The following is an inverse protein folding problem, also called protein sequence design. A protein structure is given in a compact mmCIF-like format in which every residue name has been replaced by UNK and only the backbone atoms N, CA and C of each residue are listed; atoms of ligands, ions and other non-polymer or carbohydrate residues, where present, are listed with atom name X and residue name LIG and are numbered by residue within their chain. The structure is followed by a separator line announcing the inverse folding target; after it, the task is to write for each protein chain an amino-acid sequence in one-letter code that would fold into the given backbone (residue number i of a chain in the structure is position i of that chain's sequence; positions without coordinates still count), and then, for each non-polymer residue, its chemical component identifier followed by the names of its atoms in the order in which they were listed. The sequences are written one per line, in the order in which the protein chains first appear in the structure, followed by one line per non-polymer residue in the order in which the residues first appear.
data_IF_029509421937
#
_entry.id   IF_029509421937
#
_cell.length_a   1.000
_cell.length_b   1.000
_cell.length_c   1.000
_cell.angle_alpha   90.00
_cell.angle_beta   90.00
_cell.angle_gamma   90.00
#
_symmetry.space_group_name_H-M   'P 1'
#
loop_
_entity.id
_entity.type
_entity.pdbx_description
1 polymer ?
#
# COMPACT_ATOMS: atom_id res chain seq x y z
N UNK A 1 14.85 -37.37 35.66
CA UNK A 1 15.18 -36.78 33.74
C UNK A 1 14.36 -36.31 33.29
N UNK A 2 12.85 -36.77 33.49
CA UNK A 2 11.50 -36.56 33.11
C UNK A 2 10.79 -34.86 32.86
N UNK A 3 11.26 -34.18 33.79
CA UNK A 3 10.80 -32.70 33.89
C UNK A 3 11.59 -32.28 31.95
N UNK A 4 12.76 -32.14 31.87
CA UNK A 4 13.30 -31.09 31.12
C UNK A 4 12.68 -31.48 29.64
N UNK A 5 12.73 -32.97 29.19
CA UNK A 5 12.10 -33.58 28.29
C UNK A 5 10.70 -32.93 27.64
N UNK A 6 9.79 -32.99 28.69
CA UNK A 6 8.21 -32.30 28.42
C UNK A 6 8.34 -30.19 28.41
N UNK A 7 9.15 -30.04 28.78
CA UNK A 7 9.38 -28.43 28.54
C UNK A 7 10.25 -28.58 26.90
N UNK A 8 11.33 -29.29 26.68
CA UNK A 8 11.40 -29.28 25.31
C UNK A 8 10.16 -29.25 24.35
N UNK A 9 9.59 -30.61 24.65
CA UNK A 9 8.33 -30.66 23.71
C UNK A 9 7.42 -29.78 23.64
N UNK A 10 7.06 -29.06 24.52
CA UNK A 10 5.99 -28.20 24.62
C UNK A 10 6.80 -26.78 23.94
N UNK A 11 7.83 -26.31 23.96
CA UNK A 11 8.42 -25.20 23.46
C UNK A 11 8.67 -25.77 21.85
N UNK A 12 9.15 -26.65 21.51
CA UNK A 12 9.39 -27.01 20.19
C UNK A 12 7.68 -27.11 19.45
N UNK A 13 6.44 -27.40 19.90
CA UNK A 13 4.95 -27.50 19.40
C UNK A 13 4.75 -25.55 19.32
N UNK A 14 5.24 -24.66 20.08
CA UNK A 14 4.65 -23.30 20.23
C UNK A 14 5.75 -23.01 19.43
N UNK A 15 6.61 -23.50 18.98
CA UNK A 15 7.57 -23.05 17.68
C UNK A 15 7.23 -23.38 16.25
N UNK A 16 6.85 -24.56 16.30
CA UNK A 16 6.50 -25.68 15.20
C UNK A 16 4.94 -24.29 14.73
N UNK A 17 4.05 -24.40 15.79
CA UNK A 17 2.87 -23.19 15.34
C UNK A 17 3.08 -22.23 15.06
N UNK A 18 4.04 -21.39 15.60
CA UNK A 18 4.41 -20.07 15.36
C UNK A 18 5.35 -19.83 13.61
N UNK A 19 6.06 -21.15 13.19
CA UNK A 19 6.18 -20.86 12.02
C UNK A 19 5.20 -21.62 10.74
N UNK A 20 4.39 -22.56 11.54
CA UNK A 20 2.86 -22.81 10.49
C UNK A 20 2.06 -21.35 10.27
N UNK A 21 2.44 -20.63 10.87
CA UNK A 21 1.27 -19.51 11.07
C UNK A 21 1.90 -17.84 10.12
N UNK A 22 2.74 -18.52 9.71
CA UNK A 22 3.44 -17.15 8.52
C UNK A 22 4.43 -17.88 6.92
N UNK A 23 3.15 -18.78 6.58
CA UNK A 23 3.24 -18.81 5.15
C UNK A 23 2.43 -17.78 4.36
N UNK A 24 3.06 -16.83 4.11
CA UNK A 24 2.45 -15.45 3.25
C UNK A 24 2.01 -16.64 2.41
N UNK A 25 0.71 -16.13 1.97
CA UNK A 25 -0.22 -17.08 0.58
C UNK A 25 0.73 -17.14 -1.05
N UNK A 26 1.73 -18.21 -0.93
CA UNK A 26 2.47 -17.39 -2.22
C UNK A 26 1.69 -17.89 -3.41
N UNK A 27 1.16 -17.16 -3.94
CA UNK A 27 0.62 -17.00 -5.24
C UNK A 27 -0.36 -15.85 -5.75
N UNK A 28 -0.59 -15.60 -4.19
CA UNK A 28 -1.55 -14.06 -4.80
C UNK A 28 -0.78 -12.82 -4.34
N UNK A 29 -0.81 -12.12 -5.64
CA UNK A 29 -0.41 -10.59 -5.94
C UNK A 29 -0.57 -9.65 -4.64
N UNK A 30 0.47 -8.65 -4.49
CA UNK A 30 0.26 -7.53 -3.28
C UNK A 30 -0.40 -6.67 -4.16
N UNK A 31 -1.36 -6.26 -3.12
CA UNK A 31 -2.65 -5.15 -3.99
C UNK A 31 -1.70 -3.63 -3.94
N UNK A 32 -1.55 -2.61 -4.23
CA UNK A 32 -0.69 -1.09 -3.87
C UNK A 32 -2.00 -0.31 -4.22
N UNK A 33 -2.62 0.57 -3.28
CA UNK A 33 -3.39 1.26 -3.56
C UNK A 33 -2.45 2.50 -3.95
N UNK A 34 -2.68 3.95 -4.84
CA UNK A 34 -2.22 4.73 -5.42
C UNK A 34 -3.05 5.91 -5.63
N UNK A 35 -2.86 6.89 -5.03
CA UNK A 35 -3.60 8.46 -5.63
C UNK A 35 -2.48 9.30 -6.08
N UNK A 36 -2.65 10.59 -6.73
CA UNK A 36 -2.01 11.46 -6.70
C UNK A 36 -2.98 12.62 -6.17
N UNK A 37 -2.30 13.61 -5.10
CA UNK A 37 -2.62 14.69 -4.70
C UNK A 37 -1.62 15.58 -4.03
N UNK A 38 -1.48 17.21 -4.87
CA UNK A 38 -0.39 17.87 -4.80
C UNK A 38 -0.79 18.60 -3.23
N UNK A 39 -1.45 18.68 -2.19
CA UNK A 39 -2.44 19.12 -1.35
C UNK A 39 -3.30 18.60 -0.86
N UNK A 40 -3.33 19.03 0.70
CA UNK A 40 -4.08 18.47 1.91
C UNK A 40 -5.94 18.70 2.07
N UNK A 41 -6.35 18.38 0.69
CA UNK A 41 -7.70 17.91 0.55
C UNK A 41 -8.62 17.75 1.52
N UNK A 42 -9.37 18.47 1.42
CA UNK A 42 -10.53 17.27 2.54
C UNK A 42 -11.03 16.29 1.63
N UNK A 43 -10.53 15.78 0.28
CA UNK A 43 -10.94 14.54 -0.44
C UNK A 43 -10.16 13.81 -0.13
N UNK A 44 -8.66 14.08 0.15
CA UNK A 44 -7.63 13.25 0.39
C UNK A 44 -7.88 12.74 1.64
N UNK A 45 -8.03 13.79 2.68
CA UNK A 45 -8.56 13.34 4.16
C UNK A 45 -9.27 12.26 4.19
N UNK A 46 -10.86 12.72 3.34
CA UNK A 46 -11.62 11.37 3.42
C UNK A 46 -11.43 9.72 2.81
N UNK A 47 -10.24 10.20 1.75
CA UNK A 47 -9.82 8.75 1.67
C UNK A 47 -8.67 8.33 2.05
N UNK A 48 -7.84 8.79 2.80
CA UNK A 48 -6.77 8.36 3.93
C UNK A 48 -7.97 7.78 4.98
N UNK A 49 -8.71 8.42 5.63
CA UNK A 49 -9.62 8.21 6.50
C UNK A 49 -9.97 6.64 6.29
N UNK A 50 -10.93 6.20 5.49
CA UNK A 50 -11.96 5.03 4.64
C UNK A 50 -10.61 3.91 4.32
N UNK A 51 -9.33 4.38 3.88
CA UNK A 51 -8.65 3.39 4.02
C UNK A 51 -7.55 3.13 4.66
N UNK A 52 -7.36 3.66 6.01
CA UNK A 52 -6.89 3.13 7.52
C UNK A 52 -8.36 2.27 7.83
N UNK A 53 -9.09 2.89 7.90
CA UNK A 53 -10.66 1.78 8.81
C UNK A 53 -10.77 0.24 7.96
N UNK A 54 -10.24 0.15 6.96
CA UNK A 54 -10.36 -1.07 6.08
C UNK A 54 -9.37 -1.72 5.84
N UNK A 55 -7.90 -1.02 6.50
CA UNK A 55 -6.80 -1.58 6.42
C UNK A 55 -6.26 -1.77 5.50
N UNK A 56 -6.06 -0.87 4.29
CA UNK A 56 -5.49 -0.72 2.97
C UNK A 56 -4.57 0.14 2.87
N UNK A 57 -3.58 -0.16 2.71
CA UNK A 57 -2.09 0.44 2.15
C UNK A 57 -2.16 1.79 0.99
N UNK A 58 -2.52 3.06 1.31
CA UNK A 58 -3.02 3.89 0.26
C UNK A 58 -1.36 4.52 0.14
N UNK A 59 -0.78 4.95 -0.90
CA UNK A 59 0.52 5.60 -1.21
C UNK A 59 -0.17 7.06 -1.75
N UNK A 60 0.46 8.23 -1.50
CA UNK A 60 0.02 9.33 -1.76
C UNK A 60 1.49 9.97 -2.28
N UNK A 61 1.22 10.57 -3.74
CA UNK A 61 2.12 10.99 -4.94
C UNK A 61 1.67 12.16 -4.96
N UNK A 62 2.86 12.96 -5.04
CA UNK A 62 3.03 14.34 -5.29
C UNK A 62 2.78 15.38 -4.36
N UNK A 63 2.78 14.90 -3.56
CA UNK A 63 2.34 15.74 -2.46
C UNK A 63 3.35 17.08 -1.59
N UNK A 64 2.64 18.31 -1.76
CA UNK A 64 3.96 19.36 -1.66
C UNK A 64 4.30 20.00 -3.34
N UNK A 65 4.03 19.13 -4.20
CA UNK A 65 4.50 19.27 -5.59
C UNK A 65 3.65 20.88 -6.14
N UNK A 66 4.14 21.90 -6.39
CA UNK A 66 3.88 23.01 -6.94
C UNK A 66 2.43 22.54 -8.12
N UNK A 67 1.07 22.46 -8.07
CA UNK A 67 0.31 22.38 -8.80
C UNK A 67 0.42 23.48 -10.38
N UNK A 68 0.60 23.09 -11.22
CA UNK A 68 0.77 23.60 -12.97
C UNK A 68 -0.29 23.17 -13.76
N UNK A 69 -0.97 22.71 -13.50
CA UNK A 69 -2.25 21.53 -14.02
C UNK A 69 -3.29 22.24 -14.48
N UNK A 70 -3.33 23.86 -13.97
CA UNK A 70 -4.83 24.54 -14.48
C UNK A 70 -6.20 23.97 -13.51
N UNK A 71 -6.83 24.49 -13.63
CA UNK A 71 -7.98 25.04 -12.74
C UNK A 71 -8.87 23.56 -14.05
N UNK A 72 -8.65 22.35 -13.18
CA UNK A 72 -9.93 21.17 -13.40
C UNK A 72 -10.66 21.16 -13.28
N UNK A 73 -11.46 22.09 -13.06
CA UNK A 73 -13.05 22.01 -13.12
C UNK A 73 -13.66 23.38 -14.16
N UNK A 74 -12.44 23.74 -15.08
CA UNK A 74 -12.80 24.98 -15.83
C UNK A 74 -12.07 24.37 -17.40
N UNK A 75 -11.24 23.32 -17.08
CA UNK A 75 -10.77 22.90 -18.39
C UNK A 75 -10.32 21.70 -18.44
N UNK A 76 -9.59 21.35 -19.59
CA UNK A 76 -9.18 19.80 -19.68
C UNK A 76 -7.87 19.54 -18.77
N UNK A 77 -7.75 19.85 -17.71
CA UNK A 77 -6.45 19.07 -16.54
C UNK A 77 -5.93 17.55 -16.28
N UNK A 78 -5.15 17.67 -15.60
CA UNK A 78 -5.10 16.28 -15.14
C UNK A 78 -3.96 15.58 -15.56
N UNK A 79 -3.08 16.54 -16.76
CA UNK A 79 -1.98 15.30 -17.54
C UNK A 79 -0.81 15.42 -16.31
N UNK A 80 -0.90 16.36 -15.53
CA UNK A 80 -0.09 16.47 -14.51
C UNK A 80 0.26 15.66 -13.42
N UNK A 81 -1.27 14.93 -13.14
CA UNK A 81 -1.31 13.79 -12.49
C UNK A 81 -0.74 12.33 -13.09
N UNK A 82 -1.09 12.61 -14.41
CA UNK A 82 -0.28 11.19 -14.97
C UNK A 82 1.00 11.31 -15.32
N UNK A 83 1.60 12.46 -15.49
CA UNK A 83 3.10 12.70 -15.37
C UNK A 83 3.70 12.03 -13.79
N UNK A 84 2.55 12.62 -12.90
CA UNK A 84 3.59 12.71 -11.44
C UNK A 84 3.85 10.70 -11.07
N UNK A 85 2.11 10.44 -11.53
CA UNK A 85 1.39 8.94 -11.42
C UNK A 85 2.88 8.01 -12.04
N UNK A 86 3.25 8.10 -13.46
CA UNK A 86 4.33 7.71 -14.06
C UNK A 86 5.95 7.61 -13.58
N UNK A 87 6.01 8.75 -13.16
CA UNK A 87 7.20 9.18 -12.57
C UNK A 87 7.46 8.22 -11.05
N UNK A 88 6.15 8.48 -10.27
CA UNK A 88 6.04 7.59 -9.24
C UNK A 88 6.15 6.34 -8.82
N UNK A 89 5.65 5.28 -10.06
CA UNK A 89 5.58 4.32 -10.27
C UNK A 89 7.04 3.49 -10.98
N UNK A 90 7.64 4.11 -11.40
CA UNK A 90 8.86 3.74 -11.82
C UNK A 90 9.53 2.71 -10.85
N UNK A 91 9.71 2.89 -9.82
CA UNK A 91 10.15 1.95 -8.49
C UNK A 91 9.82 0.67 -8.51
N UNK A 92 8.46 0.83 -9.59
CA UNK A 92 7.55 -0.93 -9.28
C UNK A 92 7.85 -1.20 -10.53
N UNK A 93 8.42 -1.07 -11.79
CA UNK A 93 8.43 -1.45 -13.00
C UNK A 93 8.87 -3.08 -13.26
N UNK A 94 9.42 -3.57 -12.25
CA UNK A 94 10.09 -4.90 -12.31
C UNK A 94 9.22 -5.78 -11.33
N UNK A 95 8.38 -5.17 -10.70
CA UNK A 95 7.23 -6.13 -9.73
C UNK A 95 6.37 -6.67 -10.63
N UNK A 96 6.63 -8.09 -10.58
CA UNK A 96 5.64 -9.07 -11.73
C UNK A 96 4.77 -9.49 -10.52
N UNK A 97 4.65 -9.28 -9.12
CA UNK A 97 3.74 -9.99 -8.27
C UNK A 97 2.82 -8.66 -7.33
N UNK A 98 2.92 -7.96 -8.52
CA UNK A 98 2.13 -6.37 -7.75
C UNK A 98 0.85 -6.01 -8.90
N UNK A 99 -0.34 -5.72 -8.02
CA UNK A 99 -0.84 -4.71 -8.50
C UNK A 99 -1.03 -4.01 -7.60
N UNK A 100 -1.47 -2.79 -9.01
CA UNK A 100 -1.50 -1.23 -8.75
C UNK A 100 -3.06 -0.52 -8.88
N UNK A 101 -3.97 -0.19 -7.97
CA UNK A 101 -4.97 0.27 -7.81
C UNK A 101 -4.77 1.68 -7.27
N UNK A 102 -5.04 2.76 -8.87
CA UNK A 102 -5.11 4.28 -8.80
C UNK A 102 -6.38 4.51 -8.47
N UNK A 103 -6.78 5.59 -7.46
CA UNK A 103 -7.78 5.58 -7.35
C UNK A 103 -7.76 7.43 -7.05
N UNK A 104 -8.46 8.38 -7.59
CA UNK A 104 -8.24 9.63 -7.80
C UNK A 104 -9.32 10.53 -6.08
N UNK A 105 -8.83 12.04 -5.76
CA UNK A 105 -8.64 11.91 -4.36
C UNK A 105 -9.48 13.50 -4.43
#
# INVERSE_FOLDING_TARGET
MTGMTLWVLTLSTVLMYGTVTMEKISGMPELLVVTVATEETDGLRRLKRTADINDVGLEVFGMGEQWRGGDVRVDKGGGQKIRILRKSLEKYKDRNDLIILFVDA
#
